data_IF_189280388144
#
_entry.id   IF_189280388144
#
_cell.length_a   1.000
_cell.length_b   1.000
_cell.length_c   1.000
_cell.angle_alpha   90.00
_cell.angle_beta   90.00
_cell.angle_gamma   90.00
#
_symmetry.space_group_name_H-M   'P 1'
#
loop_
_entity.id
_entity.type
_entity.pdbx_description
1 polymer ?
#
# COMPACT_ATOMS: atom_id res chain seq x y z
N UNK A 1 6.35 -6.90 5.87
CA UNK A 1 6.02 -5.30 6.60
C UNK A 1 4.70 -4.68 6.48
N UNK A 2 4.06 -3.79 6.92
CA UNK A 2 3.20 -3.97 7.31
C UNK A 2 2.50 -1.83 7.69
N UNK A 3 1.89 -1.43 7.38
CA UNK A 3 1.35 0.12 7.91
C UNK A 3 0.08 -0.30 7.99
N UNK A 4 -0.34 -0.17 8.70
CA UNK A 4 -2.27 0.03 8.81
C UNK A 4 -2.81 0.98 9.51
N UNK A 5 -4.33 1.35 8.77
CA UNK A 5 -4.84 2.80 9.13
C UNK A 5 -6.06 2.39 9.44
N UNK A 6 -6.64 3.05 10.33
CA UNK A 6 -8.08 3.03 10.69
C UNK A 6 -9.03 4.26 10.46
N UNK A 7 -10.20 3.81 10.37
CA UNK A 7 -10.59 5.57 10.62
C UNK A 7 -10.84 5.78 11.94
N UNK A 8 -11.09 7.60 12.01
CA UNK A 8 -11.51 7.96 13.42
C UNK A 8 -12.68 8.27 13.61
N UNK A 9 -12.99 6.89 14.49
CA UNK A 9 -14.58 7.28 14.91
C UNK A 9 -14.94 7.55 16.01
N UNK A 10 -15.47 8.72 16.22
CA UNK A 10 -15.81 9.83 17.28
C UNK A 10 -17.18 9.16 17.39
N UNK A 11 -17.94 8.97 17.01
CA UNK A 11 -19.65 8.34 17.70
C UNK A 11 -20.48 8.47 16.42
N UNK A 12 -21.54 7.68 16.51
CA UNK A 12 -22.55 6.96 16.07
C UNK A 12 -23.41 7.63 15.48
N UNK A 13 -22.98 8.54 14.64
CA UNK A 13 -24.32 9.01 13.49
C UNK A 13 -23.45 8.56 12.08
N UNK A 14 -24.66 8.00 11.59
CA UNK A 14 -24.34 7.76 9.91
C UNK A 14 -23.49 8.34 8.52
N UNK A 15 -23.78 10.38 9.31
CA UNK A 15 -23.43 11.02 8.18
C UNK A 15 -22.12 11.15 8.89
N UNK A 16 -21.48 10.80 10.20
CA UNK A 16 -20.07 10.87 10.85
C UNK A 16 -19.40 10.09 10.17
N UNK A 17 -19.97 8.90 10.19
CA UNK A 17 -19.25 7.47 9.64
C UNK A 17 -19.29 7.57 7.96
N UNK A 18 -19.92 8.44 7.20
CA UNK A 18 -19.40 8.57 6.06
C UNK A 18 -17.99 9.24 5.73
N UNK A 19 -18.54 10.53 6.83
CA UNK A 19 -17.27 11.36 6.55
C UNK A 19 -15.66 10.66 6.95
N UNK A 20 -15.49 9.95 8.28
CA UNK A 20 -14.75 9.26 8.42
C UNK A 20 -14.36 8.29 7.27
N UNK A 21 -15.03 7.53 6.55
CA UNK A 21 -14.67 6.61 5.87
C UNK A 21 -14.19 7.27 4.01
N UNK A 22 -14.97 8.82 3.97
CA UNK A 22 -14.24 9.65 3.22
C UNK A 22 -12.86 9.84 3.36
N UNK A 23 -12.62 10.16 4.61
CA UNK A 23 -11.38 10.70 5.13
C UNK A 23 -10.21 9.31 4.96
N UNK A 24 -10.66 8.74 5.33
CA UNK A 24 -9.82 7.47 5.22
C UNK A 24 -9.45 6.96 4.13
N UNK A 25 -10.82 7.30 3.11
CA UNK A 25 -10.18 6.84 1.33
C UNK A 25 -9.55 8.05 0.72
N UNK A 26 -9.43 9.17 1.29
CA UNK A 26 -8.28 10.26 0.83
C UNK A 26 -6.99 9.83 1.15
N UNK A 27 -6.94 9.70 2.01
CA UNK A 27 -5.46 9.25 2.98
C UNK A 27 -5.28 7.81 2.41
N UNK A 28 -5.87 7.03 1.98
CA UNK A 28 -5.52 5.69 1.15
C UNK A 28 -4.75 6.02 0.05
N UNK A 29 -5.77 7.25 -0.74
CA UNK A 29 -5.61 7.49 -2.15
C UNK A 29 -4.04 8.22 -1.93
N UNK A 30 -3.38 9.21 -0.90
CA UNK A 30 -2.30 10.12 -0.79
C UNK A 30 -1.33 8.66 -0.37
N UNK A 31 -1.64 7.50 0.28
CA UNK A 31 -0.55 6.91 0.69
C UNK A 31 -0.32 5.83 -1.22
N UNK A 32 -1.42 5.51 -1.83
CA UNK A 32 -1.08 4.76 -2.89
C UNK A 32 0.02 5.64 -3.52
N UNK A 33 -0.73 6.92 -4.34
CA UNK A 33 0.54 8.24 -4.99
C UNK A 33 1.36 8.15 -4.07
N UNK A 34 2.06 8.12 -3.42
CA UNK A 34 2.86 8.02 -2.37
C UNK A 34 4.01 7.13 -2.92
N UNK A 35 3.26 6.28 -2.97
CA UNK A 35 4.11 4.41 -2.81
C UNK A 35 4.47 4.78 -4.65
N UNK A 36 3.72 4.79 -5.59
CA UNK A 36 3.78 4.99 -6.93
C UNK A 36 5.27 5.61 -7.35
N UNK A 37 5.45 6.84 -6.27
CA UNK A 37 6.67 7.82 -6.56
C UNK A 37 7.85 7.37 -5.93
N UNK A 38 7.56 6.94 -5.02
CA UNK A 38 8.84 6.54 -4.35
C UNK A 38 9.43 4.87 -4.55
N UNK A 39 8.50 3.87 -4.39
CA UNK A 39 8.74 2.28 -4.68
C UNK A 39 9.83 1.94 -5.87
N UNK A 40 11.30 2.02 -5.59
CA UNK A 40 11.84 1.59 -6.15
C UNK A 40 11.81 0.35 -6.90
N UNK A 41 12.42 0.37 -8.45
CA UNK A 41 11.91 -0.76 -9.19
C UNK A 41 13.09 -1.25 -10.09
N UNK A 42 13.86 -2.80 -9.74
CA UNK A 42 14.65 -3.20 -10.38
C UNK A 42 14.09 -4.69 -10.86
N UNK A 43 13.54 -4.92 -10.45
CA UNK A 43 13.38 -6.76 -11.27
C UNK A 43 11.44 -6.37 -10.99
N UNK A 44 10.75 -5.35 -10.51
CA UNK A 44 9.38 -5.36 -10.32
C UNK A 44 8.92 -5.91 -9.20
N UNK A 45 9.80 -6.82 -9.04
CA UNK A 45 9.18 -7.88 -7.24
C UNK A 45 8.65 -7.37 -6.25
N UNK A 46 9.61 -6.18 -6.16
CA UNK A 46 9.18 -5.93 -4.68
C UNK A 46 7.67 -4.79 -5.16
N UNK A 47 8.00 -4.03 -5.88
CA UNK A 47 6.58 -3.21 -6.40
C UNK A 47 5.27 -4.27 -6.64
N UNK A 48 4.85 -5.55 -7.56
CA UNK A 48 4.31 -7.00 -7.34
C UNK A 48 3.81 -7.41 -6.67
N UNK A 49 4.51 -7.01 -5.47
CA UNK A 49 4.33 -7.57 -3.77
C UNK A 49 3.65 -6.86 -3.25
N UNK A 50 3.69 -5.13 -3.37
CA UNK A 50 2.64 -4.67 -2.51
C UNK A 50 0.98 -4.83 -2.56
N UNK A 51 0.47 -4.79 -1.36
CA UNK A 51 -0.68 -5.06 -1.65
C UNK A 51 -1.81 -4.02 -0.68
N UNK A 52 -2.38 -3.99 -0.84
CA UNK A 52 -3.86 -3.27 0.33
C UNK A 52 -4.92 -3.88 0.82
N UNK A 53 -4.40 -4.68 2.19
CA UNK A 53 -5.65 -5.39 2.71
C UNK A 53 -6.59 -4.48 3.75
N UNK A 54 -7.39 -5.33 4.01
CA UNK A 54 -8.56 -4.75 5.35
C UNK A 54 -7.48 -5.05 6.57
N UNK A 55 -7.66 -3.99 7.56
CA UNK A 55 -7.23 -3.92 8.54
C UNK A 55 -6.48 -5.61 9.52
N UNK A 56 -5.55 -5.67 9.75
CA UNK A 56 -5.28 -6.63 10.27
C UNK A 56 -4.93 -8.38 9.34
N UNK A 57 -4.94 -8.16 8.13
CA UNK A 57 -4.95 -9.16 6.75
C UNK A 57 -3.07 -8.80 6.41
N UNK A 58 -2.23 -9.82 6.59
CA UNK A 58 -1.01 -9.66 6.86
C UNK A 58 -0.80 -10.51 5.20
N UNK A 59 -1.65 -11.12 4.73
CA UNK A 59 -0.89 -11.93 3.79
C UNK A 59 -0.75 -11.13 2.67
N UNK A 60 -0.10 -11.85 1.29
CA UNK A 60 -0.56 -11.14 -0.10
C UNK A 60 1.18 -12.13 -0.75
N UNK A 61 1.13 -11.67 -2.20
CA UNK A 61 2.18 -12.22 -2.65
C UNK A 61 3.60 -12.23 -2.39
N UNK A 62 4.31 -12.83 -2.50
CA UNK A 62 5.80 -13.21 -1.59
C UNK A 62 6.68 -13.38 -3.04
N UNK A 63 6.74 -11.84 -3.71
CA UNK A 63 7.32 -12.45 -5.23
C UNK A 63 9.22 -12.09 -4.72
N UNK A 64 9.85 -12.92 -5.41
CA UNK A 64 11.37 -12.94 -5.47
C UNK A 64 11.68 -12.22 -6.70
N UNK A 65 13.31 -11.51 -6.76
CA UNK A 65 13.53 -11.23 -7.56
C UNK A 65 14.17 -12.11 -8.60
N UNK A 66 14.19 -12.12 -9.70
CA UNK A 66 14.81 -12.87 -10.77
C UNK A 66 15.71 -11.82 -11.33
N UNK A 67 16.83 -12.23 -12.07
CA UNK A 67 18.09 -11.92 -12.80
C UNK A 67 17.30 -11.34 -14.42
N UNK A 68 16.05 -12.22 -14.73
CA UNK A 68 15.56 -12.06 -16.54
C UNK A 68 14.77 -10.85 -16.37
N UNK A 69 14.32 -10.72 -15.21
CA UNK A 69 13.50 -9.30 -14.70
C UNK A 69 14.27 -7.62 -14.85
N UNK A 70 15.24 -7.91 -14.81
CA UNK A 70 16.21 -6.96 -14.79
C UNK A 70 15.73 -5.86 -15.72
N UNK A 71 15.70 -4.31 -15.38
CA UNK A 71 15.81 -3.19 -16.54
C UNK A 71 14.23 -3.74 -17.25
N UNK A 72 13.49 -4.24 -16.25
CA UNK A 72 11.86 -3.53 -16.77
C UNK A 72 11.68 -2.26 -17.05
N UNK A 73 10.52 -1.53 -17.30
CA UNK A 73 10.22 -0.32 -17.53
C UNK A 73 9.72 -0.18 -15.86
N UNK A 74 10.57 1.38 -15.17
CA UNK A 74 10.00 1.13 -13.80
C UNK A 74 8.17 2.02 -14.12
N UNK A 75 8.33 2.61 -14.98
CA UNK A 75 6.69 3.19 -15.01
C UNK A 75 6.12 2.19 -15.27
N UNK A 76 6.23 1.62 -16.54
CA UNK A 76 4.80 0.51 -16.72
C UNK A 76 5.22 -0.24 -14.91
N UNK A 77 6.18 -0.63 -14.06
CA UNK A 77 5.53 -1.45 -13.54
C UNK A 77 5.02 -0.53 -12.37
N UNK A 78 5.25 0.88 -11.55
CA UNK A 78 4.79 1.37 -10.90
C UNK A 78 3.01 1.64 -11.43
N UNK A 79 3.04 1.90 -12.53
CA UNK A 79 1.64 1.90 -12.90
C UNK A 79 0.51 0.95 -12.84
N UNK A 80 1.48 -0.41 -12.53
CA UNK A 80 0.35 -1.64 -12.90
C UNK A 80 0.14 -1.79 -11.45
N UNK A 81 1.04 -1.82 -10.09
CA UNK A 81 1.24 -1.32 -8.77
C UNK A 81 0.04 -0.51 -7.97
N UNK A 82 0.10 0.81 -9.00
CA UNK A 82 -0.85 1.47 -7.99
C UNK A 82 -2.16 1.05 -8.69
N UNK A 83 -2.34 0.35 -10.32
CA UNK A 83 -4.32 0.56 -10.66
C UNK A 83 -4.19 -1.25 -9.62
N UNK A 84 -3.64 -1.76 -9.18
CA UNK A 84 -3.63 -3.33 -8.50
C UNK A 84 -4.12 -2.54 -6.74
N UNK A 85 -3.30 -1.41 -6.16
CA UNK A 85 -3.70 -1.12 -5.38
C UNK A 85 -4.89 -0.08 -5.33
N UNK A 86 -5.08 0.82 -6.38
CA UNK A 86 -7.12 0.95 -6.16
C UNK A 86 -7.89 0.44 -6.45
N UNK A 87 -7.92 -0.88 -7.01
CA UNK A 87 -8.26 -1.73 -6.88
C UNK A 87 -8.96 -2.47 -5.97
N UNK A 88 -8.04 -2.56 -4.79
CA UNK A 88 -7.76 -3.56 -3.79
C UNK A 88 -8.57 -2.47 -2.60
N UNK A 89 -8.39 -1.29 -2.90
CA UNK A 89 -8.99 -0.31 -2.03
C UNK A 89 -10.23 -0.10 -2.42
N UNK A 90 -10.92 -0.64 -3.36
CA UNK A 90 -12.45 -0.67 -3.80
C UNK A 90 -12.98 -1.65 -3.19
N UNK A 91 -12.24 -2.83 -3.06
CA UNK A 91 -12.96 -3.98 -2.30
C UNK A 91 -12.69 -4.26 -0.72
N UNK A 92 -12.20 -3.34 0.12
CA UNK A 92 -11.95 -3.02 1.23
C UNK A 92 -13.35 -2.78 1.85
N UNK A 93 -13.31 -3.11 3.59
CA UNK A 93 -14.84 -2.37 4.18
C UNK A 93 -13.70 -1.24 4.66
N UNK A 94 -14.11 0.13 4.44
CA UNK A 94 -13.15 1.21 5.00
C UNK A 94 -13.77 1.66 6.92
N UNK A 95 -14.84 1.01 7.06
CA UNK A 95 -14.84 0.88 8.33
C UNK A 95 -13.89 0.34 9.31
N UNK A 96 -13.60 -0.96 9.09
CA UNK A 96 -12.91 -1.36 9.73
C UNK A 96 -11.58 -1.08 9.20
N UNK A 97 -11.09 -0.15 8.39
CA UNK A 97 -9.25 0.03 8.28
C UNK A 97 -9.22 -1.00 7.23
N UNK A 98 -7.65 -0.19 7.11
CA UNK A 98 -6.60 -1.26 6.28
C UNK A 98 -5.26 -1.55 6.71
N UNK A 99 -4.68 -2.10 5.43
CA UNK A 99 -3.25 -2.36 5.88
C UNK A 99 -2.53 -2.43 4.52
N UNK A 100 -1.39 -1.87 4.42
CA UNK A 100 -0.57 -1.77 3.48
C UNK A 100 0.37 -3.16 3.42
N UNK A 101 0.38 -4.10 2.98
CA UNK A 101 1.82 -5.44 3.13
C UNK A 101 2.46 -5.58 2.01
N UNK A 102 3.70 -5.66 2.60
CA UNK A 102 4.88 -5.80 1.18
C UNK A 102 5.42 -7.13 1.66
N UNK A 103 5.04 -8.17 1.17
CA UNK A 103 5.75 -9.61 1.65
C UNK A 103 6.86 -10.33 1.00
N UNK A 104 7.49 -9.23 -0.22
CA UNK A 104 8.68 -9.28 -0.64
C UNK A 104 9.86 -10.13 0.19
N UNK A 105 10.38 -11.50 -0.37
CA UNK A 105 11.62 -11.87 0.59
C UNK A 105 12.82 -10.85 0.70
N UNK A 106 12.88 -10.13 0.63
CA UNK A 106 13.71 -8.66 0.39
C UNK A 106 13.44 -7.41 0.35
N UNK A 107 12.23 -7.30 1.15
CA UNK A 107 11.46 -6.16 1.91
C UNK A 107 12.19 -5.50 2.77
N UNK A 108 12.83 -6.09 3.61
CA UNK A 108 13.16 -5.29 4.81
C UNK A 108 14.35 -4.72 4.17
N UNK A 109 15.52 -5.87 3.67
CA UNK A 109 16.39 -4.55 2.45
C UNK A 109 15.95 -3.32 2.11
N UNK A 110 14.77 -3.63 1.48
CA UNK A 110 14.52 -2.00 0.27
C UNK A 110 14.06 -1.16 1.53
N UNK A 111 13.10 -1.71 2.29
CA UNK A 111 13.28 -0.52 3.45
C UNK A 111 14.47 0.19 4.68
N UNK A 112 15.23 -0.68 4.21
CA UNK A 112 16.43 -0.03 4.74
C UNK A 112 16.99 0.92 4.34
N UNK A 113 16.97 0.38 2.39
CA UNK A 113 17.79 1.33 1.77
C UNK A 113 17.16 2.44 1.21
N UNK A 114 15.38 2.45 1.51
CA UNK A 114 14.44 3.19 0.96
C UNK A 114 13.75 4.17 1.96
N UNK A 115 13.59 3.45 3.05
CA UNK A 115 12.32 3.87 4.03
C UNK A 115 11.46 4.33 3.04
N UNK A 116 10.63 3.18 2.50
CA UNK A 116 9.44 3.30 1.48
C UNK A 116 8.52 3.50 2.68
N UNK A 117 8.43 2.38 4.05
CA UNK A 117 6.96 1.92 5.00
C UNK A 117 7.12 3.18 6.16
N UNK A 118 8.19 3.82 5.88
CA UNK A 118 8.91 5.06 6.77
C UNK A 118 8.00 6.19 6.44
N UNK A 119 8.27 6.71 5.33
CA UNK A 119 7.50 7.46 4.53
C UNK A 119 5.69 7.40 4.48
N UNK A 120 5.31 6.08 4.05
CA UNK A 120 3.84 5.96 4.39
C UNK A 120 3.61 6.45 5.68
N UNK A 121 3.74 6.08 6.44
CA UNK A 121 3.54 6.25 7.36
C UNK A 121 2.99 7.71 8.18
N UNK A 122 4.45 8.10 7.26
CA UNK A 122 4.28 9.77 7.90
C UNK A 122 2.88 10.29 6.69
N UNK A 123 2.77 9.95 5.48
CA UNK A 123 1.39 10.23 4.92
C UNK A 123 0.32 9.84 4.95
N UNK A 124 0.12 8.80 5.83
CA UNK A 124 -1.23 8.33 6.57
C UNK A 124 -1.49 9.07 7.57
N UNK A 125 -0.25 9.56 8.42
CA UNK A 125 -0.80 10.29 9.42
C UNK A 125 -1.89 11.32 9.65
#
# INVERSE_FOLDING_TARGET
MQVTVSPRLTKKKKEVTEFAQKLLANKLIEGIDYLERVTPVDTGAYARSMTLNQRGDSSGPAISSSRKERGIDPNSALEDMANKLYSELDSIDLMKGATFVNNAPHAKFVERRHGVFDGLRSVLR
#
